data_IF_649548367559
#
_entry.id   IF_649548367559
#
_cell.length_a   1.000
_cell.length_b   1.000
_cell.length_c   1.000
_cell.angle_alpha   90.00
_cell.angle_beta   90.00
_cell.angle_gamma   90.00
#
_symmetry.space_group_name_H-M   'P 1'
#
loop_
_entity.id
_entity.type
_entity.pdbx_description
1 polymer ?
#
# COMPACT_ATOMS: atom_id res chain seq x y z
N UNK A 1 16.52 -25.26 -5.02
CA UNK A 1 15.58 -24.82 -3.36
C UNK A 1 16.02 -25.88 -2.87
N UNK A 2 16.51 -25.35 -0.75
CA UNK A 2 16.28 -26.09 -0.22
C UNK A 2 15.21 -26.43 0.38
N UNK A 3 15.47 -27.82 1.09
CA UNK A 3 14.68 -28.21 2.20
C UNK A 3 13.32 -27.20 3.04
N UNK A 4 14.21 -26.31 3.22
CA UNK A 4 13.24 -25.20 4.24
C UNK A 4 12.36 -24.73 3.46
N UNK A 5 13.24 -24.32 2.25
CA UNK A 5 11.96 -23.29 0.88
C UNK A 5 10.83 -24.38 0.81
N UNK A 6 10.97 -25.39 0.06
CA UNK A 6 9.80 -26.64 -0.09
C UNK A 6 8.57 -26.46 1.31
N UNK A 7 9.42 -26.44 2.21
CA UNK A 7 8.43 -26.67 3.55
C UNK A 7 7.63 -25.44 3.55
N UNK A 8 8.62 -23.92 3.27
CA UNK A 8 7.64 -23.13 3.69
C UNK A 8 6.70 -22.98 1.98
N UNK A 9 6.61 -23.18 1.24
CA UNK A 9 5.65 -22.87 0.37
C UNK A 9 4.76 -24.19 0.25
N UNK A 10 4.90 -25.36 0.69
CA UNK A 10 3.49 -26.23 1.26
C UNK A 10 2.66 -25.44 2.37
N UNK A 11 3.20 -24.99 3.82
CA UNK A 11 2.64 -24.66 4.49
C UNK A 11 2.03 -22.75 4.17
N UNK A 12 2.63 -22.55 3.24
CA UNK A 12 1.56 -21.38 2.52
C UNK A 12 0.56 -22.17 1.57
N UNK A 13 0.77 -23.10 1.20
CA UNK A 13 -0.56 -23.92 0.42
C UNK A 13 -1.39 -23.95 1.24
N UNK A 14 -1.15 -24.33 2.68
CA UNK A 14 -2.09 -24.86 3.71
C UNK A 14 -2.39 -24.26 4.19
N UNK A 15 -2.31 -22.73 4.08
CA UNK A 15 -3.14 -21.09 4.27
C UNK A 15 -3.63 -20.76 3.12
N UNK A 16 -3.97 -21.27 2.06
CA UNK A 16 -4.75 -20.67 1.10
C UNK A 16 -3.87 -19.87 0.11
N UNK A 17 -2.50 -19.64 0.26
CA UNK A 17 -1.57 -18.64 -0.62
C UNK A 17 -1.61 -19.17 -2.13
N UNK A 18 -1.71 -18.18 -3.16
CA UNK A 18 -1.48 -18.72 -4.23
C UNK A 18 0.25 -19.24 -4.68
N UNK A 19 0.11 -20.23 -4.85
CA UNK A 19 1.62 -20.79 -5.40
C UNK A 19 1.69 -21.31 -7.06
N UNK A 20 2.98 -20.87 -7.35
CA UNK A 20 3.18 -20.48 -8.70
C UNK A 20 4.64 -21.58 -9.00
N UNK A 21 4.64 -22.23 -10.35
CA UNK A 21 5.92 -23.26 -10.55
C UNK A 21 6.28 -22.81 -12.01
N UNK A 22 7.16 -23.18 -12.34
CA UNK A 22 8.05 -22.98 -13.50
C UNK A 22 8.54 -24.31 -13.03
N UNK A 23 8.68 -24.34 -14.95
CA UNK A 23 10.05 -26.24 -14.88
C UNK A 23 11.51 -25.76 -14.57
N UNK A 24 11.95 -26.93 -13.86
CA UNK A 24 13.32 -26.76 -13.55
C UNK A 24 14.03 -26.22 -14.66
N UNK A 25 13.85 -27.12 -15.43
CA UNK A 25 15.02 -26.70 -16.81
C UNK A 25 14.41 -25.78 -17.86
N UNK A 26 13.43 -24.83 -17.67
CA UNK A 26 13.06 -23.70 -18.67
C UNK A 26 13.91 -22.75 -18.07
N UNK A 27 14.79 -21.65 -19.36
CA UNK A 27 15.31 -20.54 -19.03
C UNK A 27 14.89 -19.18 -19.10
N UNK A 28 13.31 -19.69 -19.85
CA UNK A 28 12.20 -18.59 -19.54
C UNK A 28 11.47 -18.21 -17.98
N UNK A 29 12.08 -16.78 -17.89
CA UNK A 29 11.83 -16.49 -16.18
C UNK A 29 9.63 -16.64 -16.43
N UNK A 30 8.77 -17.41 -16.52
CA UNK A 30 7.80 -17.48 -17.19
C UNK A 30 7.06 -18.32 -15.68
N UNK A 31 6.57 -17.72 -14.55
CA UNK A 31 5.86 -18.36 -13.69
C UNK A 31 4.07 -18.75 -13.65
N UNK A 32 3.95 -20.12 -13.80
CA UNK A 32 2.26 -19.98 -13.87
C UNK A 32 1.86 -20.76 -12.61
N UNK A 33 0.30 -20.53 -12.61
CA UNK A 33 -0.33 -20.73 -11.53
C UNK A 33 -0.48 -22.44 -11.17
N UNK A 34 0.14 -22.73 -9.64
CA UNK A 34 0.21 -24.08 -8.96
C UNK A 34 -0.99 -24.56 -8.34
N UNK A 35 -2.70 -24.43 -9.13
CA UNK A 35 -3.82 -24.80 -8.60
C UNK A 35 -3.55 -25.92 -7.81
N UNK A 36 -3.13 -27.17 -8.13
CA UNK A 36 -2.84 -28.60 -7.71
C UNK A 36 -1.67 -28.77 -7.92
N UNK A 37 -0.42 -28.40 -6.76
CA UNK A 37 0.69 -28.72 -7.23
C UNK A 37 1.21 -30.25 -7.02
N UNK A 38 1.68 -30.96 -7.96
CA UNK A 38 1.65 -32.26 -7.73
C UNK A 38 3.14 -32.71 -6.93
N UNK A 39 3.63 -31.37 -6.29
CA UNK A 39 5.28 -31.35 -5.48
C UNK A 39 6.36 -32.36 -6.22
N UNK A 40 6.44 -31.82 -7.13
CA UNK A 40 7.74 -32.98 -8.21
C UNK A 40 8.47 -31.73 -8.17
N UNK A 41 9.20 -31.60 -7.41
CA UNK A 41 10.52 -30.53 -7.17
C UNK A 41 11.77 -31.09 -7.89
N UNK A 42 11.86 -32.48 -8.61
CA UNK A 42 12.99 -32.89 -9.12
C UNK A 42 12.47 -32.11 -10.93
N UNK A 43 11.19 -31.88 -11.16
CA UNK A 43 10.93 -31.38 -12.65
C UNK A 43 10.48 -29.67 -12.27
N UNK A 44 10.05 -29.15 -11.29
CA UNK A 44 8.99 -28.11 -11.02
C UNK A 44 10.23 -27.87 -9.98
N UNK A 45 10.32 -25.70 -9.86
CA UNK A 45 10.14 -24.68 -8.93
C UNK A 45 9.43 -24.41 -8.68
N UNK A 46 9.17 -24.36 -7.23
CA UNK A 46 7.85 -23.51 -6.51
C UNK A 46 7.91 -22.11 -5.69
N UNK A 47 7.39 -21.21 -6.12
CA UNK A 47 7.70 -20.14 -5.01
C UNK A 47 5.98 -19.77 -4.46
N UNK A 48 5.79 -19.27 -3.37
CA UNK A 48 5.00 -18.12 -3.30
C UNK A 48 4.73 -17.08 -4.44
N UNK A 49 3.81 -17.15 -4.96
CA UNK A 49 3.11 -15.50 -5.88
C UNK A 49 3.63 -14.80 -4.67
N UNK A 50 4.58 -13.78 -5.50
CA UNK A 50 5.03 -12.58 -4.94
C UNK A 50 3.56 -11.43 -4.76
N UNK A 51 3.40 -11.30 -3.66
CA UNK A 51 2.31 -10.37 -3.63
C UNK A 51 2.81 -8.82 -4.59
N UNK A 52 2.01 -8.86 -5.49
CA UNK A 52 2.49 -7.35 -5.81
C UNK A 52 2.40 -6.15 -4.53
N UNK A 53 3.57 -5.44 -4.73
CA UNK A 53 3.82 -4.68 -3.74
C UNK A 53 2.69 -3.37 -3.65
N UNK A 54 1.63 -3.50 -2.44
CA UNK A 54 0.75 -2.40 -2.16
C UNK A 54 1.36 -0.95 -2.86
N UNK A 55 2.54 -0.72 -2.06
CA UNK A 55 3.29 0.68 -2.20
C UNK A 55 4.30 0.73 -3.05
N UNK A 56 4.34 1.97 -3.42
CA UNK A 56 5.83 1.83 -4.63
C UNK A 56 7.02 2.49 -3.71
N UNK A 57 8.41 2.60 -4.15
CA UNK A 57 9.20 3.26 -3.65
C UNK A 57 8.93 4.96 -3.90
N UNK A 58 9.15 5.26 -2.25
CA UNK A 58 8.78 7.35 -2.55
C UNK A 58 7.44 7.51 -2.14
N UNK A 59 6.64 6.17 -1.96
CA UNK A 59 4.43 6.64 -1.54
C UNK A 59 5.39 6.50 0.15
N UNK A 60 4.72 8.12 0.53
CA UNK A 60 4.23 8.53 1.65
C UNK A 60 2.70 7.79 2.60
N UNK A 61 2.97 6.91 3.59
CA UNK A 61 1.87 5.58 4.07
C UNK A 61 2.12 6.15 6.18
N UNK A 62 0.86 5.94 6.34
CA UNK A 62 0.75 5.82 7.62
C UNK A 62 -0.16 4.99 8.16
N UNK A 63 0.13 4.01 9.38
CA UNK A 63 -0.13 3.53 10.05
C UNK A 63 -1.73 3.65 10.48
N UNK A 64 -2.81 2.59 9.89
CA UNK A 64 -4.61 2.97 10.26
C UNK A 64 -5.15 3.24 11.60
N UNK A 65 -3.96 2.74 11.98
CA UNK A 65 -4.14 2.71 13.72
C UNK A 65 -3.87 4.01 14.55
N UNK A 66 -2.98 4.44 13.85
CA UNK A 66 -2.71 6.18 13.95
C UNK A 66 -3.65 7.27 13.99
N UNK A 67 -4.99 6.80 12.91
CA UNK A 67 -6.07 7.49 12.82
C UNK A 67 -6.58 8.29 14.57
N UNK A 68 -6.42 9.82 14.37
CA UNK A 68 -7.03 10.77 14.98
C UNK A 68 -6.00 11.32 15.87
N UNK A 69 -4.70 10.55 16.00
CA UNK A 69 -3.43 10.73 16.65
C UNK A 69 -3.09 12.24 15.97
N UNK A 70 -2.70 13.50 16.85
CA UNK A 70 -1.97 14.12 16.10
C UNK A 70 -0.59 14.16 15.91
N UNK A 71 0.07 14.49 14.80
CA UNK A 71 1.18 14.38 14.42
C UNK A 71 1.31 12.52 14.20
N UNK A 72 0.84 12.08 13.51
CA UNK A 72 1.31 10.78 12.95
C UNK A 72 2.67 10.70 12.61
N UNK A 73 3.16 9.52 12.80
CA UNK A 73 4.49 9.58 12.05
C UNK A 73 3.94 8.84 11.06
N UNK A 74 4.35 9.66 9.74
CA UNK A 74 4.47 9.81 8.03
C UNK A 74 5.77 8.63 7.31
N UNK A 75 5.53 7.53 6.86
CA UNK A 75 7.02 6.78 6.38
C UNK A 75 7.27 6.70 5.35
N UNK A 76 8.01 7.15 4.83
CA UNK A 76 8.53 6.89 3.12
C UNK A 76 8.78 5.73 2.74
N UNK A 77 8.26 4.97 2.05
CA UNK A 77 8.77 3.11 1.23
C UNK A 77 10.05 3.27 0.59
N UNK A 78 10.83 2.54 1.73
CA UNK A 78 12.33 3.13 0.68
C UNK A 78 12.74 1.38 0.25
N UNK A 79 11.30 0.58 0.26
CA UNK A 79 11.91 -0.78 -0.79
C UNK A 79 10.17 -0.93 -0.57
N UNK A 80 9.68 -1.93 -1.43
CA UNK A 80 8.53 -1.72 -1.70
C UNK A 80 8.15 -3.47 -0.99
N UNK A 81 8.94 -3.94 -0.37
CA UNK A 81 9.04 -5.22 0.44
C UNK A 81 9.45 -4.32 1.71
N UNK A 82 8.53 -4.54 2.62
CA UNK A 82 8.78 -4.35 3.67
C UNK A 82 8.86 -5.66 5.10
N UNK A 83 9.76 -5.86 5.26
CA UNK A 83 9.91 -7.21 6.09
C UNK A 83 9.09 -7.34 7.36
N UNK A 84 8.73 -8.10 8.12
CA UNK A 84 8.03 -8.14 9.38
C UNK A 84 6.76 -7.20 9.22
N UNK A 85 6.58 -6.22 8.18
CA UNK A 85 5.11 -5.31 8.82
C UNK A 85 3.97 -5.81 7.44
N UNK A 86 2.64 -6.41 8.28
CA UNK A 86 1.97 -6.46 6.93
C UNK A 86 1.45 -5.05 6.53
N UNK A 87 1.63 -4.68 4.94
CA UNK A 87 1.01 -3.68 3.58
C UNK A 87 -0.25 -3.22 4.41
N UNK A 88 -1.39 -4.31 4.89
CA UNK A 88 -2.86 -3.97 5.03
C UNK A 88 -3.06 -3.20 6.22
N UNK A 89 -2.12 -2.48 6.92
CA UNK A 89 -2.26 -1.86 8.52
C UNK A 89 -1.94 -1.15 7.98
N UNK A 90 -1.27 -0.45 6.76
CA UNK A 90 -0.64 0.85 6.48
C UNK A 90 -1.94 1.51 4.93
N UNK A 91 -2.03 2.90 4.92
CA UNK A 91 -2.51 3.25 4.02
C UNK A 91 -2.00 4.57 3.65
N UNK A 92 -2.07 4.94 1.95
CA UNK A 92 -1.30 6.19 1.31
C UNK A 92 -1.87 7.24 2.18
N UNK A 93 -0.81 8.26 2.18
CA UNK A 93 -1.52 9.81 3.02
C UNK A 93 -2.26 10.30 2.22
N UNK A 94 -2.48 10.27 0.44
CA UNK A 94 -3.19 10.83 -0.04
C UNK A 94 -4.37 9.99 0.18
N UNK A 95 -4.63 8.96 0.43
CA UNK A 95 -5.62 8.27 0.42
C UNK A 95 -6.48 8.20 1.79
N UNK A 96 -6.39 9.05 2.54
CA UNK A 96 -6.94 9.18 3.60
C UNK A 96 -7.30 11.17 4.05
N UNK A 97 -7.82 11.18 4.83
CA UNK A 97 -9.28 12.24 4.74
C UNK A 97 -8.10 13.44 5.76
N UNK A 98 -7.35 14.29 5.42
CA UNK A 98 -6.95 15.39 6.20
C UNK A 98 -7.62 16.49 6.24
N UNK A 99 -7.10 17.42 6.99
CA UNK A 99 -7.65 19.00 6.79
C UNK A 99 -6.37 19.67 5.96
N UNK A 100 -6.41 20.54 5.56
CA UNK A 100 -5.52 21.18 4.58
C UNK A 100 -5.24 22.49 5.04
N UNK A 101 -3.92 23.38 5.08
CA UNK A 101 -4.36 24.78 4.72
C UNK A 101 -3.80 24.56 3.52
N UNK A 102 -3.96 26.11 2.67
CA UNK A 102 -3.76 26.54 1.50
C UNK A 102 -3.98 27.67 1.64
N UNK A 103 -3.09 28.85 0.41
CA UNK A 103 -3.28 29.81 0.75
C UNK A 103 -4.07 30.44 -0.85
N UNK A 104 -4.96 31.19 -0.96
CA UNK A 104 -5.96 31.87 -1.38
C UNK A 104 -5.62 33.17 -2.42
N UNK A 105 -6.11 33.02 -2.84
CA UNK A 105 -5.87 34.25 -4.46
C UNK A 105 -5.37 35.41 -4.07
N UNK A 106 -5.66 35.61 -3.18
CA UNK A 106 -5.24 36.74 -2.00
C UNK A 106 -3.90 37.10 -1.68
N UNK A 107 -3.21 35.51 -1.00
CA UNK A 107 -2.31 35.28 -0.48
C UNK A 107 -2.12 34.91 1.07
N UNK A 108 -3.83 34.67 1.80
CA UNK A 108 -4.12 34.63 2.68
C UNK A 108 -4.23 33.42 3.19
N UNK A 109 -3.52 32.83 4.12
CA UNK A 109 -3.61 31.12 4.55
C UNK A 109 -4.61 30.87 5.36
N UNK A 110 -5.29 29.69 4.80
CA UNK A 110 -6.95 29.19 4.92
C UNK A 110 -6.37 27.69 5.35
N UNK A 111 -7.75 26.99 6.17
CA UNK A 111 -7.90 26.14 6.10
C UNK A 111 -9.36 25.56 5.57
N UNK A 112 -9.16 24.41 5.07
CA UNK A 112 -10.73 23.48 4.81
C UNK A 112 -11.48 23.24 6.33
N UNK A 113 -12.58 23.88 5.82
CA UNK A 113 -13.88 23.35 7.14
C UNK A 113 -14.07 21.65 7.51
N UNK A 114 -13.52 20.81 6.33
CA UNK A 114 -14.00 19.38 6.40
C UNK A 114 -12.57 18.78 5.77
N UNK A 115 -12.45 17.56 6.04
CA UNK A 115 -11.22 16.76 6.19
C UNK A 115 -11.54 16.14 4.77
N UNK A 116 -10.49 15.90 3.37
CA UNK A 116 -10.70 15.75 2.45
C UNK A 116 -9.45 14.71 2.12
N UNK A 117 -9.43 13.81 0.94
CA UNK A 117 -8.47 13.45 0.50
C UNK A 117 -7.74 14.24 -0.57
N UNK A 118 -6.40 13.86 -1.32
CA UNK A 118 -6.05 14.47 -1.71
C UNK A 118 -6.55 14.90 -3.14
N UNK A 119 -7.24 13.55 -3.62
CA UNK A 119 -8.17 13.38 -4.96
C UNK A 119 -9.35 14.83 -4.76
N UNK A 120 -9.62 14.34 -3.76
CA UNK A 120 -11.25 15.21 -3.29
C UNK A 120 -10.78 16.40 -3.26
N UNK A 121 -9.98 16.88 -2.17
CA UNK A 121 -9.17 18.53 -2.22
C UNK A 121 -9.22 19.11 -3.61
N UNK A 122 -8.41 18.22 -4.68
CA UNK A 122 -8.19 18.53 -5.94
C UNK A 122 -9.38 18.40 -7.20
N UNK A 123 -10.31 18.34 -6.77
CA UNK A 123 -11.82 17.88 -7.56
C UNK A 123 -12.69 19.05 -7.48
N UNK A 124 -13.20 19.37 -6.02
CA UNK A 124 -14.13 19.73 -5.58
C UNK A 124 -13.99 20.82 -4.94
N UNK A 125 -13.14 21.15 -4.45
CA UNK A 125 -12.57 21.87 -3.41
C UNK A 125 -12.09 23.27 -3.62
N UNK A 126 -10.59 23.15 -4.02
CA UNK A 126 -10.11 24.02 -4.21
C UNK A 126 -9.65 24.38 -5.32
N UNK A 127 -9.47 25.40 -5.96
CA UNK A 127 -9.03 26.15 -7.13
C UNK A 127 -7.73 25.83 -7.60
N UNK A 128 -7.29 26.10 -8.87
CA UNK A 128 -5.99 25.14 -9.60
C UNK A 128 -4.91 26.10 -8.69
N UNK A 129 -4.80 27.37 -8.39
CA UNK A 129 -3.60 28.13 -7.47
C UNK A 129 -3.93 27.69 -5.90
N UNK A 130 -4.54 27.67 -5.43
CA UNK A 130 -4.73 27.68 -3.94
C UNK A 130 -4.01 25.83 -4.16
N UNK A 131 -4.54 24.36 -4.90
CA UNK A 131 -3.93 23.41 -4.59
C UNK A 131 -2.09 23.86 -4.97
N UNK A 132 -1.65 24.65 -5.51
CA UNK A 132 -0.36 24.67 -5.50
C UNK A 132 0.37 24.52 -4.47
N UNK A 133 -0.28 25.23 -3.21
CA UNK A 133 0.07 25.32 -1.63
C UNK A 133 -0.60 24.88 -0.66
N UNK A 134 -1.72 23.82 -0.90
CA UNK A 134 -1.81 23.06 -0.02
C UNK A 134 -1.76 21.78 0.29
N UNK A 135 -1.08 21.78 1.79
CA UNK A 135 -0.96 20.60 2.71
C UNK A 135 -1.26 20.69 3.68
N UNK A 136 -1.38 19.26 3.70
CA UNK A 136 -1.88 18.43 5.09
C UNK A 136 -1.71 18.81 6.21
N UNK A 137 -2.43 19.24 7.22
CA UNK A 137 -2.41 19.84 8.39
C UNK A 137 -2.14 18.50 9.53
N UNK A 138 -1.07 17.75 9.61
CA UNK A 138 -0.43 16.67 10.02
C UNK A 138 -0.69 16.80 12.21
N UNK A 139 -0.97 18.23 12.57
CA UNK A 139 -1.19 18.16 13.68
C UNK A 139 -2.98 17.38 14.36
N UNK A 140 -3.63 17.94 13.37
CA UNK A 140 -4.71 17.48 13.25
C UNK A 140 -5.27 16.26 13.29
N UNK A 141 -4.73 15.24 12.87
CA UNK A 141 -4.93 13.89 12.58
C UNK A 141 -5.59 13.61 11.83
N UNK A 142 -5.43 12.31 11.12
CA UNK A 142 -6.24 12.14 9.82
C UNK A 142 -7.51 11.13 10.06
N UNK A 143 -8.62 11.14 9.57
CA UNK A 143 -9.35 9.95 9.11
C UNK A 143 -9.48 8.82 8.33
N UNK A 144 -9.88 8.07 8.02
CA UNK A 144 -9.66 6.80 7.33
C UNK A 144 -11.24 6.85 6.55
N UNK A 145 -11.18 7.44 5.03
CA UNK A 145 -12.54 6.98 4.51
C UNK A 145 -13.32 6.14 5.07
N UNK A 146 -14.63 6.15 4.92
CA UNK A 146 -15.53 5.00 5.56
C UNK A 146 -15.83 4.15 4.11
N UNK A 147 -15.73 3.08 4.65
CA UNK A 147 -16.10 1.87 3.34
C UNK A 147 -17.54 1.86 3.02
N UNK A 148 -17.92 2.92 1.67
CA UNK A 148 -18.97 2.65 1.19
C UNK A 148 -19.40 1.32 1.38
N UNK A 149 -20.32 0.45 1.97
CA UNK A 149 -20.42 -0.97 2.45
C UNK A 149 -20.82 -1.31 1.25
N UNK A 150 -19.72 -2.34 0.60
CA UNK A 150 -20.40 -3.01 -0.10
C UNK A 150 -21.39 -4.62 0.24
#
# INVERSE_FOLDING_TARGET
MTTQEKIKVMQAYTRGEEIERRSANCEEDEWAFAGLPVWNWEKFEYRIKPKEPKFKVGDEIVCKSSRGIANPEVWCVGSPVIEGIDPDDFINVDDVLWYWEYQDVDGVWERTNARYTKSDLSKEVLGPNERETAMPLYALGFRLPEKIGE
#
